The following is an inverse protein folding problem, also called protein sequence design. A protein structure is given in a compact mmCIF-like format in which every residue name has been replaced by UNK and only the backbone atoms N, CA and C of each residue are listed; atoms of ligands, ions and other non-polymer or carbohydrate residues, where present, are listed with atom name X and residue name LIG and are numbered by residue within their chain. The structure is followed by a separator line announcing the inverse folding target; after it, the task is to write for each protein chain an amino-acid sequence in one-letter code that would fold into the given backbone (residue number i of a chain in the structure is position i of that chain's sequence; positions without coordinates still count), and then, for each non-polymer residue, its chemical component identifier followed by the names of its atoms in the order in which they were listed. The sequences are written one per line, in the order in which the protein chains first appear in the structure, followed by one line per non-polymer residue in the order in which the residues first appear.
data_IF_538204816380
#
_entry.id   IF_538204816380
#
_cell.length_a   1.000
_cell.length_b   1.000
_cell.length_c   1.000
_cell.angle_alpha   90.00
_cell.angle_beta   90.00
_cell.angle_gamma   90.00
#
_symmetry.space_group_name_H-M   'P 1'
#
loop_
_entity.id
_entity.type
_entity.pdbx_description
1 polymer ?
#
# COMPACT_ATOMS: atom_id res chain seq x y z
N UNK A 1 13.48 18.88 67.34
CA UNK A 1 13.49 20.42 66.40
C UNK A 1 14.34 20.84 65.31
N UNK A 2 16.04 20.59 65.67
CA UNK A 2 16.43 20.85 64.22
C UNK A 2 16.57 20.00 63.14
N UNK A 3 16.21 18.20 63.56
CA UNK A 3 15.85 17.63 62.89
C UNK A 3 14.42 17.57 61.22
N UNK A 4 14.12 17.85 62.37
CA UNK A 4 12.64 17.88 61.61
C UNK A 4 12.75 19.67 60.46
N UNK A 5 13.23 20.71 60.71
CA UNK A 5 13.74 21.68 59.80
C UNK A 5 14.54 21.00 58.67
N UNK A 6 15.63 20.41 58.82
CA UNK A 6 16.33 19.12 58.16
C UNK A 6 15.27 18.68 57.46
N UNK A 7 14.31 18.03 57.56
CA UNK A 7 13.56 17.32 56.55
C UNK A 7 12.79 17.74 55.69
N UNK A 8 12.48 19.05 56.67
CA UNK A 8 11.32 20.01 55.46
C UNK A 8 12.08 20.82 54.40
N UNK A 9 13.22 21.47 54.91
CA UNK A 9 13.82 22.07 54.14
C UNK A 9 13.95 21.88 52.85
N UNK A 10 14.74 20.21 52.74
CA UNK A 10 15.28 18.72 51.85
C UNK A 10 14.11 18.58 50.81
N UNK A 11 12.46 18.62 51.71
CA UNK A 11 11.40 17.92 50.84
C UNK A 11 11.01 19.69 49.70
N UNK A 12 11.02 20.95 50.37
CA UNK A 12 11.15 21.97 50.03
C UNK A 12 12.09 22.05 48.62
N UNK A 13 13.40 21.48 49.16
CA UNK A 13 14.31 22.29 47.91
C UNK A 13 14.15 20.82 46.96
N UNK A 14 13.77 19.88 47.05
CA UNK A 14 13.07 18.65 45.99
C UNK A 14 12.11 19.32 45.14
N UNK A 15 11.00 19.60 45.82
CA UNK A 15 9.74 20.21 45.58
C UNK A 15 9.81 20.91 44.52
N UNK A 16 10.82 22.56 44.99
CA UNK A 16 11.08 23.12 44.08
C UNK A 16 12.03 23.07 43.04
N UNK A 17 12.85 22.13 42.93
CA UNK A 17 13.79 21.77 41.76
C UNK A 17 12.70 20.94 40.74
N UNK A 18 12.19 19.89 41.07
CA UNK A 18 10.82 19.47 40.63
C UNK A 18 9.93 20.52 39.70
N UNK A 19 9.36 21.46 40.82
CA UNK A 19 8.64 22.55 39.61
C UNK A 19 9.72 23.09 38.82
N UNK A 20 10.68 23.91 38.75
CA UNK A 20 11.26 24.23 38.28
C UNK A 20 11.64 23.57 36.41
N UNK A 21 11.92 22.18 36.63
CA UNK A 21 11.84 21.18 35.91
C UNK A 21 10.57 21.02 34.97
N UNK A 22 9.72 21.19 35.75
CA UNK A 22 8.32 20.99 35.03
C UNK A 22 7.75 22.30 34.11
N UNK A 23 8.07 23.46 34.96
CA UNK A 23 7.99 24.51 34.24
C UNK A 23 9.12 25.23 32.94
N UNK A 24 10.12 24.48 33.52
CA UNK A 24 11.26 24.53 32.37
C UNK A 24 11.81 25.97 32.45
N UNK A 25 11.67 26.92 33.36
CA UNK A 25 12.20 28.21 33.26
C UNK A 25 11.00 29.14 33.09
N UNK A 26 9.71 28.96 32.44
CA UNK A 26 8.77 29.82 32.11
C UNK A 26 7.86 30.04 33.82
N UNK A 27 7.38 31.24 33.15
CA UNK A 27 5.84 31.67 33.97
C UNK A 27 4.64 30.60 33.89
N UNK A 28 3.97 31.03 34.69
CA UNK A 28 2.41 29.78 34.61
C UNK A 28 1.62 30.59 33.48
N UNK A 29 1.84 31.54 32.97
CA UNK A 29 1.09 32.22 31.86
C UNK A 29 2.01 31.82 30.41
N UNK A 30 2.89 31.88 30.46
CA UNK A 30 3.94 31.17 28.94
C UNK A 30 3.75 30.24 28.85
N UNK A 31 3.81 28.75 30.40
CA UNK A 31 2.66 27.46 30.04
C UNK A 31 1.70 27.39 30.04
N UNK A 32 0.69 28.25 30.11
CA UNK A 32 -0.79 28.15 29.82
C UNK A 32 -1.15 28.21 27.75
N UNK A 33 -0.27 29.85 27.41
CA UNK A 33 -0.23 30.01 26.32
C UNK A 33 0.47 28.87 25.23
N UNK A 34 1.41 27.89 25.95
CA UNK A 34 2.86 27.17 25.27
C UNK A 34 1.42 26.05 25.08
N UNK A 35 0.83 25.48 26.29
CA UNK A 35 -0.57 24.08 26.15
C UNK A 35 -1.59 24.58 24.99
N UNK A 36 -1.86 26.02 24.89
CA UNK A 36 -3.16 26.36 24.13
C UNK A 36 -2.23 26.33 22.58
N UNK A 37 -1.53 26.80 22.39
CA UNK A 37 -0.68 26.50 20.65
C UNK A 37 -0.40 25.04 20.53
N UNK A 38 -0.18 24.13 21.63
CA UNK A 38 -0.10 22.52 21.71
C UNK A 38 -1.32 22.07 21.43
N UNK A 39 -2.18 22.39 21.99
CA UNK A 39 -3.57 21.77 22.10
C UNK A 39 -4.43 21.70 20.23
N UNK A 40 -3.89 23.41 20.01
CA UNK A 40 -4.20 24.21 18.76
C UNK A 40 -3.45 22.96 17.40
N UNK A 41 -2.08 22.70 17.72
CA UNK A 41 -1.54 21.86 16.62
C UNK A 41 -1.92 20.23 16.63
N UNK A 42 -1.95 20.14 18.08
CA UNK A 42 -3.04 18.47 18.11
C UNK A 42 -4.17 18.46 17.17
N UNK A 43 -5.27 19.57 17.22
CA UNK A 43 -6.92 19.74 16.75
C UNK A 43 -6.36 19.57 15.16
N UNK A 44 -5.59 20.25 14.81
CA UNK A 44 -5.14 20.41 13.51
C UNK A 44 -4.33 19.05 12.73
N UNK A 45 -3.59 18.45 13.45
CA UNK A 45 -3.12 17.08 13.49
C UNK A 45 -4.15 16.04 13.27
N UNK A 46 -4.98 15.77 14.39
CA UNK A 46 -6.44 15.25 13.88
C UNK A 46 -6.77 15.07 12.84
N UNK A 47 -7.36 16.79 12.34
CA UNK A 47 -8.33 16.55 10.93
C UNK A 47 -7.49 16.46 9.66
N UNK A 48 -6.47 16.67 10.05
CA UNK A 48 -5.47 16.24 8.87
C UNK A 48 -5.35 14.64 8.79
N UNK A 49 -4.97 13.98 9.92
CA UNK A 49 -5.49 12.57 9.72
C UNK A 49 -6.92 11.72 9.64
N UNK A 50 -7.70 12.82 9.72
CA UNK A 50 -9.15 12.50 9.46
C UNK A 50 -8.96 12.30 7.93
N UNK A 51 -8.91 13.77 7.64
CA UNK A 51 -8.76 13.56 5.87
C UNK A 51 -8.05 12.66 5.56
N UNK A 52 -6.79 12.35 5.53
CA UNK A 52 -5.61 11.83 4.80
C UNK A 52 -6.43 10.05 5.03
N UNK A 53 -6.59 9.91 6.00
CA UNK A 53 -7.93 8.51 5.85
C UNK A 53 -8.95 8.24 5.04
N UNK A 54 -9.67 9.70 4.93
CA UNK A 54 -10.87 9.60 4.17
C UNK A 54 -10.13 9.12 2.16
N UNK A 55 -9.17 10.20 1.92
CA UNK A 55 -8.49 10.13 0.75
C UNK A 55 -7.97 8.35 0.56
N UNK A 56 -7.13 8.18 1.48
CA UNK A 56 -6.58 6.33 1.49
C UNK A 56 -8.03 6.02 0.89
N UNK A 57 -8.85 5.92 1.46
CA UNK A 57 -9.95 4.92 0.86
C UNK A 57 -10.38 5.46 -0.51
N UNK A 58 -10.74 6.52 -0.36
CA UNK A 58 -11.01 6.65 -2.16
C UNK A 58 -9.99 6.09 -3.08
N UNK A 59 -8.68 6.61 -2.68
CA UNK A 59 -7.49 5.71 -3.22
C UNK A 59 -7.80 3.99 -4.04
N UNK A 60 -8.06 3.57 -2.59
CA UNK A 60 -7.98 2.14 -2.49
C UNK A 60 -9.21 1.74 -3.19
N UNK A 61 -10.17 2.48 -2.86
CA UNK A 61 -11.15 1.62 -4.08
C UNK A 61 -11.02 2.19 -5.35
N UNK A 62 -10.51 3.13 -5.77
CA UNK A 62 -10.36 3.49 -7.32
C UNK A 62 -9.27 2.81 -7.69
N UNK A 63 -8.43 2.01 -6.91
CA UNK A 63 -7.26 0.85 -7.17
C UNK A 63 -7.80 -0.06 -6.91
N UNK A 64 -8.82 -0.71 -6.78
CA UNK A 64 -9.20 -2.12 -6.88
C UNK A 64 -9.57 -2.46 -8.18
N UNK A 65 -10.11 -1.35 -8.56
CA UNK A 65 -10.97 -1.56 -10.20
C UNK A 65 -9.76 -1.23 -11.42
N UNK A 66 -8.55 -0.61 -10.91
CA UNK A 66 -7.65 -0.78 -11.88
C UNK A 66 -7.05 -1.81 -12.38
N UNK A 67 -6.37 -1.72 -13.32
CA UNK A 67 -5.51 -3.17 -13.94
C UNK A 67 -4.34 -3.14 -12.93
N UNK A 68 -4.61 -3.88 -12.33
CA UNK A 68 -2.72 -4.06 -11.69
C UNK A 68 -1.59 -5.27 -11.52
N UNK A 69 -2.57 -6.94 -11.95
CA UNK A 69 -1.99 -7.83 -12.33
C UNK A 69 -1.75 -7.96 -14.02
N UNK A 70 -0.85 -8.37 -14.53
CA UNK A 70 0.01 -8.58 -15.19
C UNK A 70 0.36 -10.17 -15.86
N UNK A 71 0.16 -10.47 -16.59
CA UNK A 71 0.35 -12.01 -17.52
C UNK A 71 1.35 -11.73 -18.82
N UNK A 72 2.16 -12.45 -19.20
CA UNK A 72 2.67 -12.27 -20.60
C UNK A 72 3.26 -13.22 -20.60
N UNK A 73 2.39 -13.64 -21.85
CA UNK A 73 3.32 -15.63 -22.62
C UNK A 73 3.63 -15.34 -24.11
N UNK A 74 5.05 -15.04 -24.51
CA UNK A 74 5.21 -15.14 -26.14
C UNK A 74 5.39 -16.32 -26.21
N UNK A 75 4.99 -16.56 -27.60
CA UNK A 75 5.35 -18.14 -28.05
C UNK A 75 5.75 -17.99 -29.77
N UNK A 76 5.29 -18.98 -30.47
CA UNK A 76 5.17 -19.26 -31.93
C UNK A 76 4.35 -19.85 -32.15
N UNK A 77 3.15 -19.74 -32.53
CA UNK A 77 2.00 -19.83 -33.07
C UNK A 77 1.70 -21.07 -33.98
N UNK A 78 2.49 -20.78 -34.96
CA UNK A 78 2.53 -21.22 -36.46
C UNK A 78 4.04 -22.08 -36.78
N UNK A 79 4.89 -22.19 -35.75
CA UNK A 79 6.22 -22.60 -36.05
C UNK A 79 7.29 -22.24 -37.16
N UNK A 80 6.63 -21.27 -37.97
CA UNK A 80 6.97 -20.83 -39.17
C UNK A 80 7.94 -19.58 -39.65
N UNK A 81 8.06 -18.52 -38.02
CA UNK A 81 8.44 -17.58 -38.40
C UNK A 81 10.05 -17.33 -37.49
N UNK A 82 10.42 -18.28 -37.35
CA UNK A 82 12.04 -18.43 -36.59
C UNK A 82 11.93 -17.50 -35.34
N UNK A 83 10.97 -17.01 -34.15
CA UNK A 83 11.33 -16.93 -33.22
C UNK A 83 9.70 -16.33 -32.56
N UNK A 84 9.19 -15.94 -31.27
CA UNK A 84 8.09 -16.13 -30.29
C UNK A 84 7.88 -14.49 -31.07
N UNK A 85 7.11 -14.62 -31.99
CA UNK A 85 6.48 -13.10 -31.93
C UNK A 85 4.82 -13.07 -31.44
N UNK A 86 4.35 -14.51 -31.28
CA UNK A 86 2.94 -14.23 -31.07
C UNK A 86 2.86 -13.88 -29.03
N UNK A 87 2.03 -13.42 -28.64
CA UNK A 87 1.93 -13.32 -27.43
C UNK A 87 0.42 -13.29 -26.95
N UNK A 88 0.12 -14.03 -26.05
CA UNK A 88 -1.22 -14.02 -24.98
C UNK A 88 -0.67 -12.97 -23.58
N UNK A 89 -1.52 -11.75 -23.81
CA UNK A 89 -1.36 -11.00 -22.54
C UNK A 89 -2.26 -10.74 -21.61
N UNK A 90 -2.20 -10.83 -20.21
CA UNK A 90 -3.82 -11.01 -19.42
C UNK A 90 -3.55 -9.91 -18.42
N UNK A 91 -4.77 -9.02 -18.36
CA UNK A 91 -4.53 -7.91 -17.44
C UNK A 91 -5.41 -7.88 -16.28
N UNK A 92 -5.99 -8.08 -14.96
CA UNK A 92 -6.60 -7.84 -14.28
C UNK A 92 -6.45 -7.05 -13.05
N UNK A 93 -7.38 -6.95 -12.79
CA UNK A 93 -7.82 -6.14 -11.50
C UNK A 93 -7.56 -6.45 -10.22
N UNK A 94 -8.03 -5.81 -9.18
CA UNK A 94 -7.76 -6.16 -7.70
C UNK A 94 -8.48 -8.18 -7.60
N UNK A 95 -9.77 -7.88 -8.52
CA UNK A 95 -10.78 -9.09 -7.89
C UNK A 95 -10.70 -10.31 -9.04
N UNK A 96 -9.32 -10.10 -10.01
CA UNK A 96 -9.06 -10.99 -10.95
C UNK A 96 -10.17 -10.74 -12.04
N UNK A 97 -10.91 -9.47 -12.32
CA UNK A 97 -11.98 -9.50 -13.72
C UNK A 97 -10.73 -9.05 -14.48
N UNK A 98 -10.79 -9.04 -15.67
CA UNK A 98 -10.47 -8.34 -16.88
C UNK A 98 -10.32 -8.87 -18.06
N UNK A 99 -9.23 -9.30 -18.60
CA UNK A 99 -9.04 -9.50 -19.79
C UNK A 99 -8.00 -10.06 -20.47
N UNK A 100 -7.73 -11.16 -21.78
CA UNK A 100 -6.62 -11.78 -22.61
C UNK A 100 -6.74 -11.09 -23.95
N UNK A 101 -5.63 -10.51 -24.11
CA UNK A 101 -5.55 -10.10 -25.50
C UNK A 101 -4.16 -11.41 -26.10
N UNK A 102 -4.56 -12.14 -27.19
CA UNK A 102 -4.42 -12.85 -27.71
C UNK A 102 -4.03 -12.69 -29.22
N UNK A 103 -2.27 -12.29 -29.71
CA UNK A 103 -1.85 -11.78 -30.83
C UNK A 103 -1.16 -12.76 -31.22
N UNK A 104 -1.74 -13.63 -32.33
CA UNK A 104 -0.62 -14.91 -33.18
C UNK A 104 -0.07 -13.74 -34.64
N UNK A 105 0.79 -14.05 -35.23
CA UNK A 105 1.77 -13.64 -36.08
C UNK A 105 1.63 -15.21 -36.82
N UNK A 106 1.65 -14.84 -38.10
CA UNK A 106 1.83 -15.96 -39.09
C UNK A 106 2.27 -15.02 -40.40
N UNK A 107 3.00 -15.57 -41.41
CA UNK A 107 4.05 -14.88 -42.31
C UNK A 107 2.97 -14.58 -43.27
N UNK A 108 1.40 -14.85 -43.26
CA UNK A 108 0.18 -13.96 -44.38
C UNK A 108 -0.66 -12.83 -43.52
N UNK A 109 -0.73 -12.87 -42.18
CA UNK A 109 -0.95 -11.58 -41.18
C UNK A 109 -0.73 -12.07 -39.91
N UNK A 110 -1.59 -11.12 -39.12
CA UNK A 110 -1.42 -11.02 -37.68
C UNK A 110 -3.44 -11.33 -37.28
N UNK A 111 -3.78 -12.55 -36.28
CA UNK A 111 -4.89 -12.35 -35.58
C UNK A 111 -4.62 -12.41 -34.31
N UNK A 112 -5.21 -10.79 -34.08
CA UNK A 112 -5.41 -10.28 -32.75
C UNK A 112 -7.06 -10.58 -32.51
N UNK A 113 -7.65 -11.19 -30.67
CA UNK A 113 -8.81 -10.87 -30.07
C UNK A 113 -8.72 -11.21 -28.57
N UNK A 114 -9.82 -10.70 -28.22
CA UNK A 114 -9.99 -10.89 -26.51
C UNK A 114 -10.54 -11.81 -25.84
N UNK A 115 -10.52 -12.39 -24.93
CA UNK A 115 -11.38 -12.81 -23.85
C UNK A 115 -11.68 -12.31 -23.13
N UNK A 116 -12.87 -12.43 -21.98
CA UNK A 116 -12.96 -11.66 -20.95
C UNK A 116 -12.79 -12.36 -19.78
N UNK A 117 -12.07 -12.24 -18.34
CA UNK A 117 -11.95 -13.13 -17.20
C UNK A 117 -12.64 -12.66 -16.32
N UNK A 118 -13.72 -13.02 -15.49
CA UNK A 118 -14.59 -12.77 -14.58
C UNK A 118 -14.15 -13.58 -13.35
N UNK A 119 -13.51 -13.41 -12.17
CA UNK A 119 -13.13 -13.92 -10.80
C UNK A 119 -11.91 -14.26 -11.55
N UNK A 120 -10.96 -14.60 -12.17
CA UNK A 120 -10.01 -15.29 -12.40
C UNK A 120 -10.58 -16.67 -13.49
N UNK A 121 -11.58 -16.46 -13.90
CA UNK A 121 -11.95 -17.94 -14.59
C UNK A 121 -12.78 -17.25 -15.94
N UNK A 122 -12.21 -18.00 -17.29
CA UNK A 122 -12.92 -17.67 -18.49
C UNK A 122 -14.17 -18.31 -18.88
N UNK A 123 -15.01 -17.84 -20.00
CA UNK A 123 -16.54 -18.42 -20.18
C UNK A 123 -16.10 -18.88 -21.60
N UNK A 124 -14.75 -18.89 -22.28
CA UNK A 124 -14.35 -19.39 -23.25
C UNK A 124 -13.33 -20.40 -23.03
N UNK A 125 -13.30 -21.41 -23.54
CA UNK A 125 -12.03 -22.59 -23.83
C UNK A 125 -10.36 -21.23 -23.71
N UNK A 126 -9.59 -21.38 -22.89
CA UNK A 126 -8.26 -21.53 -23.43
C UNK A 126 -7.62 -21.74 -23.63
N UNK A 127 -6.24 -21.36 -24.90
CA UNK A 127 -5.13 -22.32 -25.03
C UNK A 127 -4.33 -22.16 -24.18
N UNK A 128 -3.09 -23.07 -24.22
CA UNK A 128 -2.26 -23.01 -23.10
C UNK A 128 -1.26 -22.02 -23.00
N UNK A 129 -1.28 -20.96 -23.30
CA UNK A 129 -0.26 -19.78 -23.47
C UNK A 129 -1.54 -18.54 -22.94
N UNK A 130 -2.72 -18.87 -22.97
CA UNK A 130 -3.79 -17.96 -22.35
C UNK A 130 -3.69 -18.26 -20.93
N UNK A 131 -4.30 -19.77 -20.68
CA UNK A 131 -4.20 -20.01 -19.31
C UNK A 131 -2.86 -20.18 -18.19
N UNK A 132 -1.68 -20.12 -19.37
CA UNK A 132 -0.13 -19.80 -18.27
C UNK A 132 -0.46 -18.26 -18.52
N UNK A 133 -0.52 -17.22 -19.35
CA UNK A 133 -0.64 -15.94 -19.05
C UNK A 133 -1.64 -15.61 -18.43
N UNK A 134 -2.86 -16.42 -17.80
CA UNK A 134 -3.78 -16.09 -16.37
C UNK A 134 -2.97 -16.44 -15.41
N UNK A 135 -2.20 -17.66 -15.27
CA UNK A 135 -2.08 -18.08 -14.17
C UNK A 135 -0.80 -16.95 -13.75
N UNK A 136 0.08 -16.41 -14.41
CA UNK A 136 1.17 -15.66 -14.43
C UNK A 136 0.85 -14.46 -13.81
N UNK A 137 -0.55 -13.78 -14.25
CA UNK A 137 -1.50 -12.59 -14.12
C UNK A 137 -1.76 -12.57 -12.30
N UNK A 138 -2.52 -14.10 -12.27
CA UNK A 138 -3.49 -14.41 -10.78
C UNK A 138 -2.33 -14.06 -9.70
N UNK A 139 -1.60 -15.06 -10.42
CA UNK A 139 -0.51 -15.16 -9.22
C UNK A 139 0.94 -14.60 -8.65
N UNK A 140 0.91 -13.14 -9.57
CA UNK A 140 1.85 -12.34 -9.83
C UNK A 140 2.61 -12.22 -8.23
N UNK A 141 1.97 -11.92 -7.51
CA UNK A 141 2.27 -11.57 -5.88
C UNK A 141 2.90 -12.35 -5.52
N UNK A 142 3.01 -14.06 -5.59
CA UNK A 142 4.07 -14.99 -5.11
C UNK A 142 5.15 -14.78 -5.40
N UNK A 143 5.22 -13.74 -6.40
CA UNK A 143 7.15 -14.09 -7.13
C UNK A 143 7.46 -12.35 -6.93
N UNK A 144 6.82 -11.53 -6.00
CA UNK A 144 6.98 -10.28 -5.40
C UNK A 144 7.84 -10.10 -4.61
N UNK A 145 9.36 -9.95 -4.09
CA UNK A 145 10.27 -10.50 -3.11
C UNK A 145 9.92 -9.23 -2.39
N UNK A 146 9.73 -8.29 -2.61
CA UNK A 146 9.28 -6.84 -1.61
C UNK A 146 7.78 -7.28 -1.25
N UNK A 147 6.77 -7.58 -1.67
CA UNK A 147 5.77 -8.15 -0.74
C UNK A 147 6.01 -9.26 0.49
N UNK A 148 6.68 -10.43 -0.23
CA UNK A 148 7.29 -11.21 1.32
C UNK A 148 7.31 -10.76 1.81
N UNK A 149 8.38 -9.71 2.26
CA UNK A 149 9.11 -9.63 3.01
C UNK A 149 8.19 -8.64 3.75
N UNK A 150 7.16 -8.07 3.42
CA UNK A 150 6.27 -6.97 4.01
C UNK A 150 5.25 -8.05 5.04
N UNK A 151 5.22 -9.42 4.34
CA UNK A 151 4.12 -10.12 5.37
C UNK A 151 4.57 -11.01 6.66
N UNK A 152 6.14 -10.77 6.62
CA UNK A 152 6.56 -11.88 7.90
C UNK A 152 5.89 -10.84 9.20
N UNK A 153 5.19 -11.52 10.16
CA UNK A 153 4.76 -11.03 11.21
C UNK A 153 6.01 -10.58 12.07
N UNK A 154 6.79 -9.27 12.55
CA UNK A 154 7.71 -8.94 13.37
C UNK A 154 7.17 -9.52 14.72
#
# INVERSE_FOLDING_TARGET
MFLLYINVNMKYNRLKSSYNVFMRGQDGKTLEESFSARFNELDELSNIAHENKADIRILYRALRSSYQKVGIVKYDAFGEMGGKLSFALTMLDNDNNGWILNSMHSRDGCYTYIKEIVRGESYIELSEEEAESLDQAVYQEMYDPDVQDAIKPQ
#
